data_IF_091178194861
#
_entry.id   IF_091178194861
#
_cell.length_a   1.000
_cell.length_b   1.000
_cell.length_c   1.000
_cell.angle_alpha   90.00
_cell.angle_beta   90.00
_cell.angle_gamma   90.00
#
_symmetry.space_group_name_H-M   'P 1'
#
loop_
_entity.id
_entity.type
_entity.pdbx_description
1 polymer ?
#
# COMPACT_ATOMS: atom_id res chain seq x y z
N UNK A 1 -3.56 -0.66 -7.39
CA UNK A 1 -4.65 0.35 -7.84
C UNK A 1 -3.82 1.29 -8.38
N UNK A 2 -3.92 2.22 -9.26
CA UNK A 2 -2.58 3.00 -10.08
C UNK A 2 -2.56 4.18 -8.76
N UNK A 3 -0.93 5.03 -8.66
CA UNK A 3 -0.40 5.51 -7.99
C UNK A 3 -1.89 6.99 -8.11
N UNK A 4 -1.99 7.31 -8.98
CA UNK A 4 -3.23 8.97 -9.19
C UNK A 4 -4.30 8.06 -8.39
N UNK A 5 -4.98 7.00 -7.74
CA UNK A 5 -6.03 6.92 -7.22
C UNK A 5 -5.33 7.23 -5.52
N UNK A 6 -4.42 6.84 -5.00
CA UNK A 6 -3.51 7.50 -3.47
C UNK A 6 -3.25 9.07 -3.79
N UNK A 7 -2.77 9.52 -4.73
CA UNK A 7 -2.74 11.38 -5.16
C UNK A 7 -4.08 11.79 -4.89
N UNK A 8 -4.89 11.64 -5.66
CA UNK A 8 -6.63 11.84 -5.37
C UNK A 8 -7.36 12.13 -4.24
N UNK A 9 -7.14 10.91 -3.41
CA UNK A 9 -7.34 10.65 -1.76
C UNK A 9 -6.65 11.80 -0.42
N UNK A 10 -5.46 11.50 -0.55
CA UNK A 10 -4.37 12.52 -0.34
C UNK A 10 -4.64 13.69 -0.42
N UNK A 11 -5.01 14.47 -1.76
CA UNK A 11 -5.29 15.73 -2.04
C UNK A 11 -6.61 16.41 -1.58
N UNK A 12 -7.23 15.32 -0.89
CA UNK A 12 -8.85 15.71 -0.47
C UNK A 12 -8.55 16.37 1.24
N UNK A 13 -7.66 16.09 2.51
CA UNK A 13 -7.36 16.48 3.12
C UNK A 13 -6.93 18.19 3.16
N UNK A 14 -6.10 17.89 2.08
CA UNK A 14 -5.16 19.12 1.78
C UNK A 14 -5.68 20.80 1.25
N UNK A 15 -7.17 19.95 0.26
CA UNK A 15 -7.82 21.02 -0.45
C UNK A 15 -8.90 21.04 0.35
N UNK A 16 -9.39 20.52 1.09
CA UNK A 16 -10.34 20.93 2.30
C UNK A 16 -9.63 21.88 3.11
N UNK A 17 -8.57 21.29 3.97
CA UNK A 17 -7.60 22.39 4.54
C UNK A 17 -7.57 24.03 3.99
N UNK A 18 -7.12 24.11 3.15
CA UNK A 18 -7.62 25.50 2.12
C UNK A 18 -8.44 26.15 2.16
N UNK A 19 -9.84 25.50 1.76
CA UNK A 19 -11.08 25.87 2.07
C UNK A 19 -11.42 26.23 3.67
N UNK A 20 -11.16 25.70 4.35
CA UNK A 20 -11.09 25.90 5.99
C UNK A 20 -10.38 27.32 6.08
N UNK A 21 -9.13 27.53 5.87
CA UNK A 21 -8.31 28.15 6.09
C UNK A 21 -8.33 29.50 6.16
N UNK A 22 -8.84 30.40 7.33
CA UNK A 22 -8.91 31.95 7.03
C UNK A 22 -7.74 32.38 7.34
N UNK A 23 -6.78 31.79 7.89
CA UNK A 23 -5.58 32.70 8.32
C UNK A 23 -4.23 32.29 7.32
N UNK A 24 -3.38 32.88 6.51
CA UNK A 24 -2.40 32.14 5.32
C UNK A 24 -1.32 31.69 6.20
N UNK A 25 -0.75 32.32 7.36
CA UNK A 25 -0.06 31.59 8.41
C UNK A 25 0.07 29.94 8.71
N UNK A 26 -1.32 29.69 8.95
CA UNK A 26 -1.54 28.92 9.79
C UNK A 26 -2.18 27.68 8.76
N UNK A 27 -2.65 28.43 7.70
CA UNK A 27 -2.99 27.52 6.09
C UNK A 27 -1.93 27.14 5.55
N UNK A 28 -0.71 27.66 5.67
CA UNK A 28 0.53 27.37 4.78
C UNK A 28 0.75 26.05 5.85
N UNK A 29 1.29 26.46 7.26
CA UNK A 29 1.80 25.40 8.16
C UNK A 29 1.61 24.43 7.99
N UNK A 30 -0.15 23.80 8.20
CA UNK A 30 -0.45 22.65 8.36
C UNK A 30 -0.56 22.37 7.16
N UNK A 31 -0.96 22.93 5.43
CA UNK A 31 -0.85 22.61 4.66
C UNK A 31 0.32 21.90 4.11
N UNK A 32 1.46 22.59 4.59
CA UNK A 32 3.27 22.11 4.47
C UNK A 32 2.86 20.62 4.84
N UNK A 33 2.57 20.78 6.45
CA UNK A 33 2.41 19.72 7.23
C UNK A 33 1.76 17.84 6.74
N UNK A 34 0.37 18.61 6.12
CA UNK A 34 -0.01 17.62 5.34
C UNK A 34 0.74 17.09 3.92
N UNK A 35 1.31 17.95 3.37
CA UNK A 35 2.15 17.24 2.12
C UNK A 35 3.23 16.52 2.68
N UNK A 36 3.89 16.80 3.73
CA UNK A 36 5.22 16.60 4.13
C UNK A 36 4.38 14.78 4.25
N UNK A 37 3.59 14.92 5.51
CA UNK A 37 2.81 13.72 5.64
C UNK A 37 2.45 12.48 3.89
N UNK A 38 2.00 13.26 3.42
CA UNK A 38 1.77 12.31 1.57
C UNK A 38 2.75 11.74 1.42
N UNK A 39 3.74 12.97 1.27
CA UNK A 39 5.11 13.04 0.74
C UNK A 39 5.74 11.59 1.42
N UNK A 40 5.74 11.53 2.63
CA UNK A 40 6.42 9.91 3.83
C UNK A 40 5.26 9.04 3.16
N UNK A 41 3.87 8.78 3.15
CA UNK A 41 3.06 7.69 2.67
C UNK A 41 3.53 7.14 0.96
N UNK A 42 3.65 8.35 0.25
CA UNK A 42 3.60 7.84 -1.09
C UNK A 42 4.85 7.44 -1.48
N UNK A 43 5.94 8.58 -1.16
CA UNK A 43 7.64 8.33 -1.62
C UNK A 43 7.98 7.24 -1.65
N UNK A 44 8.60 6.29 -0.12
CA UNK A 44 8.54 5.07 -0.19
C UNK A 44 8.20 4.44 -0.88
N UNK A 45 6.98 4.21 -1.35
CA UNK A 45 6.38 2.89 -2.46
C UNK A 45 6.57 3.25 -3.80
N UNK A 46 6.75 4.60 -3.85
CA UNK A 46 7.48 4.95 -5.62
C UNK A 46 8.84 4.52 -5.62
N UNK A 47 9.65 4.60 -4.54
CA UNK A 47 10.98 4.15 -4.82
C UNK A 47 11.20 2.84 -4.58
N UNK A 48 10.24 1.79 -4.46
CA UNK A 48 10.29 0.56 -4.30
C UNK A 48 10.77 0.13 -3.08
N UNK A 49 11.20 1.10 -1.81
CA UNK A 49 11.64 0.56 -0.50
C UNK A 49 10.64 -0.30 0.10
N UNK A 50 10.51 -1.13 0.34
CA UNK A 50 10.25 -2.36 1.36
C UNK A 50 11.21 -2.67 2.67
N UNK A 51 9.72 -2.50 3.44
CA UNK A 51 10.54 -3.39 5.06
C UNK A 51 9.78 -2.65 6.26
N UNK A 52 9.90 -3.01 7.77
CA UNK A 52 8.86 -2.84 8.53
C UNK A 52 8.52 -1.48 9.12
N UNK A 53 9.56 -0.36 7.92
CA UNK A 53 9.57 0.77 8.53
C UNK A 53 8.52 1.36 7.11
N UNK A 54 8.37 0.97 6.22
CA UNK A 54 7.30 0.92 5.08
C UNK A 54 5.81 1.10 5.51
N UNK A 55 4.97 1.82 5.47
CA UNK A 55 3.39 1.41 6.00
C UNK A 55 3.11 0.59 4.40
N UNK A 56 2.01 -0.59 4.67
CA UNK A 56 1.24 -1.31 4.02
C UNK A 56 0.46 -0.35 2.80
N UNK A 57 -0.02 -1.06 1.78
CA UNK A 57 -0.94 -0.06 1.13
C UNK A 57 -2.53 0.23 1.61
N UNK A 58 -2.93 -0.55 2.46
CA UNK A 58 -4.34 -0.54 3.34
C UNK A 58 -3.79 0.29 4.35
N UNK A 59 -2.55 0.20 4.84
CA UNK A 59 -2.44 1.07 6.28
C UNK A 59 -1.97 2.67 5.65
N UNK A 60 -1.37 2.96 4.62
CA UNK A 60 -1.24 4.77 3.69
C UNK A 60 -2.66 5.14 3.93
N UNK A 61 -3.92 4.57 3.61
CA UNK A 61 -5.18 4.99 3.33
C UNK A 61 -5.61 5.67 4.70
N UNK A 62 -5.61 4.48 5.48
CA UNK A 62 -6.29 5.05 7.00
C UNK A 62 -5.54 5.49 7.99
N UNK A 63 -3.85 5.61 8.00
CA UNK A 63 -3.09 6.15 8.64
C UNK A 63 -2.78 7.62 8.06
N UNK A 64 -2.64 8.05 6.78
CA UNK A 64 -2.89 9.10 6.48
C UNK A 64 -4.18 9.99 6.45
N UNK A 65 -5.53 9.37 7.07
CA UNK A 65 -6.15 10.42 6.87
C UNK A 65 -6.67 10.18 8.67
N UNK A 66 -5.97 9.41 9.42
CA UNK A 66 -6.07 9.78 10.93
C UNK A 66 -5.17 10.97 11.26
N UNK A 67 -3.66 10.96 10.53
CA UNK A 67 -2.83 11.54 11.12
C UNK A 67 -3.55 13.06 10.32
N UNK A 68 -3.80 13.16 9.34
CA UNK A 68 -4.02 14.45 8.74
C UNK A 68 -5.92 14.86 9.21
N UNK A 69 -6.74 14.21 10.14
CA UNK A 69 -7.66 14.55 10.96
C UNK A 69 -6.96 15.32 12.43
N UNK A 70 -6.10 14.62 12.57
CA UNK A 70 -5.18 14.87 13.82
C UNK A 70 -4.36 16.20 13.71
N UNK A 71 -3.88 16.60 12.74
CA UNK A 71 -2.96 18.05 12.03
C UNK A 71 -4.43 18.79 11.75
N UNK A 72 -5.14 18.73 11.11
CA UNK A 72 -6.68 19.33 11.27
C UNK A 72 -7.12 20.27 12.51
N UNK A 73 -7.59 19.26 13.59
CA UNK A 73 -7.77 19.51 14.50
C UNK A 73 -6.67 20.52 15.44
N UNK A 74 -5.65 19.63 15.25
CA UNK A 74 -4.50 20.99 16.29
C UNK A 74 -4.63 22.18 15.25
N UNK A 75 -4.90 22.46 13.89
CA UNK A 75 -4.97 23.93 13.34
C UNK A 75 -6.04 24.72 14.20
N UNK A 76 -7.44 23.71 14.12
CA UNK A 76 -8.35 24.78 14.48
C UNK A 76 -8.40 25.05 15.40
N UNK A 77 -7.79 23.99 16.60
CA UNK A 77 -7.40 24.77 17.86
C UNK A 77 -6.52 25.73 18.10
N UNK A 78 -5.64 25.71 17.38
CA UNK A 78 -4.62 27.10 17.35
C UNK A 78 -5.27 28.14 16.49
N UNK A 79 -6.09 28.05 16.41
CA UNK A 79 -6.99 28.94 15.55
C UNK A 79 -8.31 29.88 16.58
N UNK A 80 -8.12 28.74 17.35
CA UNK A 80 -9.38 28.80 18.75
C UNK A 80 -10.77 29.27 18.41
N UNK A 81 -11.29 28.36 17.29
CA UNK A 81 -12.33 28.67 16.44
C UNK A 81 -13.80 27.46 16.46
N UNK A 82 -13.55 27.31 18.56
CA UNK A 82 -13.94 26.12 19.18
C UNK A 82 -15.32 25.62 18.69
N UNK A 83 -16.47 26.02 18.52
CA UNK A 83 -17.67 25.50 18.98
C UNK A 83 -18.38 25.47 17.13
N UNK A 84 -18.07 26.33 15.90
CA UNK A 84 -18.41 26.16 14.89
C UNK A 84 -17.73 25.47 13.80
N UNK A 85 -16.29 24.99 14.31
CA UNK A 85 -15.67 24.74 12.86
C UNK A 85 -15.52 22.71 13.73
N UNK A 86 -15.68 22.39 14.89
CA UNK A 86 -16.46 20.88 15.10
C UNK A 86 -16.72 20.43 14.82
N UNK A 87 -17.74 20.92 14.58
CA UNK A 87 -18.90 19.78 13.95
C UNK A 87 -18.64 19.51 12.30
N UNK A 88 -17.79 20.21 11.71
CA UNK A 88 -17.59 20.34 10.10
C UNK A 88 -16.28 19.64 10.23
N UNK A 89 -15.14 19.56 11.02
CA UNK A 89 -14.04 19.07 11.30
C UNK A 89 -14.62 17.33 11.83
N UNK A 90 -15.45 17.09 12.59
CA UNK A 90 -15.55 15.98 12.83
C UNK A 90 -16.62 15.40 11.72
N UNK A 91 -17.49 15.72 10.79
CA UNK A 91 -18.08 15.18 9.74
C UNK A 91 -17.08 15.03 9.24
N UNK A 92 -16.11 15.60 8.50
CA UNK A 92 -14.74 15.47 7.40
C UNK A 92 -13.98 14.46 8.05
N UNK A 93 -13.75 14.39 9.32
CA UNK A 93 -12.72 13.05 9.61
C UNK A 93 -13.70 12.07 9.48
N UNK A 94 -14.81 11.57 10.12
CA UNK A 94 -15.83 10.90 10.14
C UNK A 94 -15.75 10.31 8.96
N UNK A 95 -16.01 11.32 8.12
CA UNK A 95 -16.24 10.74 6.20
C UNK A 95 -14.69 10.24 5.87
N UNK A 96 -13.60 10.43 6.26
CA UNK A 96 -12.56 10.43 5.92
C UNK A 96 -12.22 8.65 6.48
N UNK A 97 -12.76 8.90 7.69
CA UNK A 97 -13.47 6.81 8.15
C UNK A 97 -13.67 6.15 7.60
N UNK A 98 -14.78 6.67 7.37
CA UNK A 98 -15.81 5.74 6.55
C UNK A 98 -15.30 5.58 5.04
N UNK A 99 -14.96 6.14 4.24
CA UNK A 99 -14.03 6.14 2.91
C UNK A 99 -12.73 5.02 3.14
N UNK A 100 -12.05 5.48 4.00
CA UNK A 100 -11.01 4.44 4.36
C UNK A 100 -11.54 2.81 4.48
N UNK A 101 -12.36 2.86 5.47
CA UNK A 101 -12.93 1.58 5.69
C UNK A 101 -13.90 1.04 4.53
N UNK A 102 -14.30 1.92 3.51
CA UNK A 102 -14.74 1.27 2.46
C UNK A 102 -13.88 1.03 1.20
N UNK A 103 -12.71 1.34 1.76
CA UNK A 103 -11.67 1.21 0.45
C UNK A 103 -10.70 0.05 0.59
N UNK A 104 -10.85 -0.32 2.19
CA UNK A 104 -10.39 -1.58 3.04
C UNK A 104 -10.85 -2.33 2.54
N UNK A 105 -12.50 -2.49 2.70
CA UNK A 105 -13.43 -3.70 2.56
C UNK A 105 -13.35 -3.82 0.90
N UNK A 106 -13.27 -3.18 0.00
CA UNK A 106 -12.81 -3.03 -1.18
C UNK A 106 -11.35 -3.79 -1.46
N UNK A 107 -10.41 -3.68 -0.95
CA UNK A 107 -9.05 -4.40 -1.21
C UNK A 107 -9.14 -5.22 -0.35
N UNK A 108 -9.74 -5.94 0.62
CA UNK A 108 -9.96 -7.50 1.01
C UNK A 108 -10.37 -8.30 -0.13
N UNK A 109 -11.38 -7.97 -1.20
CA UNK A 109 -11.85 -8.55 -2.48
C UNK A 109 -10.98 -8.47 -3.49
N UNK A 110 -10.07 -7.36 -3.43
CA UNK A 110 -9.08 -7.25 -4.47
C UNK A 110 -8.16 -8.20 -4.74
N UNK A 111 -7.76 -8.02 -6.03
CA UNK A 111 -6.65 -9.10 -6.25
C UNK A 111 -5.13 -8.27 -5.28
N UNK A 112 -3.86 -8.83 -4.84
CA UNK A 112 -2.97 -8.14 -4.60
C UNK A 112 -2.20 -6.93 -5.23
N UNK A 113 -1.73 -5.97 -5.14
CA UNK A 113 -1.01 -5.23 -5.55
C UNK A 113 0.25 -5.82 -6.71
N UNK A 114 0.98 -4.82 -6.90
CA UNK A 114 2.51 -5.33 -7.22
C UNK A 114 3.64 -6.05 -6.03
N UNK A 115 2.93 -5.39 -5.12
CA UNK A 115 3.94 -5.56 -3.63
C UNK A 115 5.22 -5.97 -3.97
N UNK A 116 5.78 -5.32 -4.61
CA UNK A 116 7.39 -5.54 -4.93
C UNK A 116 7.62 -6.91 -6.15
N UNK A 117 6.85 -7.74 -5.66
CA UNK A 117 6.99 -8.50 -6.81
C UNK A 117 7.01 -8.01 -8.12
N UNK A 118 6.30 -7.13 -8.30
CA UNK A 118 6.37 -6.90 -10.39
C UNK A 118 7.30 -4.70 -9.62
N UNK A 119 8.34 -4.49 -10.80
CA UNK A 119 7.74 -4.89 -12.18
C UNK A 119 9.04 -5.98 -11.83
N UNK A 120 8.75 -6.71 -13.10
CA UNK A 120 10.26 -7.91 -13.30
C UNK A 120 10.97 -7.66 -14.00
N UNK A 121 12.47 -8.41 -13.58
CA UNK A 121 13.77 -7.75 -13.88
C UNK A 121 14.13 -7.80 -15.30
N UNK A 122 14.88 -7.25 -15.60
CA UNK A 122 14.95 -7.16 -17.24
C UNK A 122 15.03 -8.70 -17.92
N UNK A 123 14.94 -8.46 -19.13
CA UNK A 123 14.96 -10.08 -19.89
C UNK A 123 13.63 -10.89 -19.79
N UNK A 124 12.60 -10.17 -18.70
CA UNK A 124 11.96 -11.47 -18.31
C UNK A 124 10.29 -10.89 -18.62
N UNK A 125 9.80 -11.42 -19.39
CA UNK A 125 8.66 -10.67 -19.94
C UNK A 125 7.27 -11.25 -18.97
N UNK A 126 6.17 -10.42 -18.82
CA UNK A 126 5.05 -11.02 -17.54
C UNK A 126 3.88 -10.88 -18.47
N UNK A 127 3.06 -11.82 -18.38
CA UNK A 127 1.51 -11.96 -18.83
C UNK A 127 0.69 -12.25 -17.29
N UNK A 128 -0.26 -11.36 -17.55
CA UNK A 128 -1.08 -11.23 -16.32
C UNK A 128 -2.15 -12.47 -16.48
N UNK A 129 -1.84 -13.30 -15.17
CA UNK A 129 -2.58 -14.59 -15.83
C UNK A 129 -4.17 -14.31 -14.70
N UNK A 130 -4.81 -15.11 -14.73
CA UNK A 130 -6.34 -15.16 -14.45
C UNK A 130 -6.40 -14.45 -12.72
N UNK A 131 -5.25 -15.47 -11.85
CA UNK A 131 -5.68 -14.79 -10.70
C UNK A 131 -6.55 -15.20 -10.02
N UNK A 132 -6.50 -15.44 -8.61
CA UNK A 132 -7.52 -16.28 -7.83
C UNK A 132 -8.00 -15.29 -6.75
N UNK A 133 -9.47 -15.26 -6.20
CA UNK A 133 -10.13 -14.74 -5.46
C UNK A 133 -10.78 -15.74 -4.73
N UNK A 134 -11.42 -16.25 -3.32
CA UNK A 134 -12.00 -16.76 -2.97
C UNK A 134 -11.69 -17.25 -1.44
N UNK A 135 -12.83 -17.72 -0.71
CA UNK A 135 -12.75 -17.71 0.49
C UNK A 135 -11.75 -16.67 1.63
N UNK A 136 -11.81 -15.68 1.12
CA UNK A 136 -11.32 -14.60 2.37
C UNK A 136 -9.97 -14.12 2.00
N UNK A 137 -9.24 -15.13 0.53
CA UNK A 137 -8.03 -14.60 0.19
C UNK A 137 -8.06 -14.18 -0.99
N UNK A 138 -7.26 -13.63 -1.73
CA UNK A 138 -6.77 -13.30 -2.74
C UNK A 138 -5.14 -13.65 -3.50
N UNK A 139 -5.01 -14.16 -4.62
CA UNK A 139 -3.57 -13.91 -5.28
C UNK A 139 -3.90 -13.80 -6.30
N UNK A 140 -2.35 -12.84 -6.70
CA UNK A 140 -2.42 -12.50 -8.19
C UNK A 140 -1.48 -13.57 -8.77
N UNK A 141 -1.58 -13.82 -10.02
CA UNK A 141 -0.84 -14.65 -11.18
C UNK A 141 -0.32 -14.10 -12.18
N UNK A 142 0.55 -14.40 -11.91
CA UNK A 142 1.52 -14.04 -13.58
C UNK A 142 2.59 -15.30 -14.35
N UNK A 143 2.39 -15.00 -15.54
CA UNK A 143 3.30 -15.89 -16.04
C UNK A 143 4.52 -15.31 -16.71
N UNK A 144 5.64 -15.96 -16.22
CA UNK A 144 6.70 -15.01 -16.31
C UNK A 144 7.38 -15.96 -17.58
N UNK A 145 7.57 -15.12 -18.44
CA UNK A 145 9.30 -15.87 -19.92
C UNK A 145 10.29 -15.02 -20.22
N UNK A 146 11.62 -16.40 -20.34
CA UNK A 146 13.00 -15.55 -20.87
C UNK A 146 14.05 -16.41 -20.33
N UNK A 147 15.04 -16.66 -20.73
CA UNK A 147 16.22 -17.16 -20.34
C UNK A 147 16.65 -17.20 -19.07
N UNK A 148 16.11 -18.40 -18.11
CA UNK A 148 16.50 -18.39 -16.73
C UNK A 148 15.82 -17.81 -16.32
N UNK A 149 14.44 -17.65 -16.28
CA UNK A 149 13.28 -16.44 -15.71
C UNK A 149 13.69 -16.82 -14.32
N UNK A 150 13.50 -18.24 -13.70
CA UNK A 150 13.37 -19.23 -12.25
C UNK A 150 14.54 -18.52 -11.50
N UNK A 151 15.57 -18.31 -12.07
CA UNK A 151 16.64 -17.73 -11.47
C UNK A 151 16.78 -15.97 -11.38
N UNK A 152 16.56 -15.40 -12.59
CA UNK A 152 16.07 -13.98 -12.17
C UNK A 152 14.85 -13.59 -11.11
N UNK A 153 13.82 -14.31 -11.71
CA UNK A 153 12.74 -13.83 -10.88
C UNK A 153 13.75 -14.25 -9.28
N UNK A 154 14.07 -14.96 -8.87
CA UNK A 154 14.34 -15.66 -7.64
C UNK A 154 15.67 -15.04 -7.17
N UNK A 155 16.28 -14.33 -7.51
CA UNK A 155 17.33 -12.76 -7.51
C UNK A 155 16.84 -11.53 -7.40
N UNK A 156 15.78 -11.90 -7.86
CA UNK A 156 14.74 -10.30 -7.76
C UNK A 156 14.36 -10.12 -6.81
N UNK A 157 13.94 -11.26 -6.65
CA UNK A 157 12.42 -11.06 -5.39
C UNK A 157 13.38 -11.17 -3.76
N UNK A 158 14.66 -11.97 -3.80
CA UNK A 158 15.73 -11.92 -2.75
C UNK A 158 17.10 -10.40 -2.93
N UNK A 159 17.26 -9.80 -3.91
CA UNK A 159 17.00 -7.99 -3.44
C UNK A 159 16.12 -7.52 -3.03
N UNK A 160 14.80 -7.52 -2.98
CA UNK A 160 13.88 -6.92 -2.56
C UNK A 160 13.69 -7.39 -1.68
N UNK A 161 14.06 -8.01 -0.66
CA UNK A 161 14.40 -8.60 0.64
C UNK A 161 13.12 -10.04 1.13
N UNK A 162 12.40 -10.60 -0.07
CA UNK A 162 11.95 -11.75 0.30
C UNK A 162 12.75 -13.01 0.61
N UNK A 163 12.88 -13.72 1.95
CA UNK A 163 13.14 -14.51 2.34
C UNK A 163 12.93 -15.87 1.92
N UNK A 164 13.70 -16.98 1.49
CA UNK A 164 13.09 -18.55 1.43
C UNK A 164 12.28 -18.92 2.54
N UNK A 165 11.31 -19.49 2.07
CA UNK A 165 10.04 -20.36 2.87
C UNK A 165 9.84 -21.70 2.31
N UNK A 166 9.58 -22.63 3.33
CA UNK A 166 9.51 -23.87 3.05
C UNK A 166 8.35 -24.31 1.51
N UNK A 167 8.14 -24.97 0.71
CA UNK A 167 7.67 -25.15 0.00
C UNK A 167 6.16 -24.85 -0.08
N UNK A 168 5.27 -24.64 -0.70
CA UNK A 168 3.52 -24.56 -0.73
C UNK A 168 3.20 -25.26 -2.49
N UNK A 169 2.17 -26.52 -2.26
CA UNK A 169 1.89 -27.14 -3.94
C UNK A 169 3.08 -27.43 -4.63
N UNK A 170 4.09 -27.57 -4.66
CA UNK A 170 5.72 -27.63 -4.87
C UNK A 170 6.04 -26.73 -5.55
N UNK A 171 5.87 -25.15 -5.24
CA UNK A 171 6.50 -24.91 -5.92
C UNK A 171 7.71 -23.81 -4.58
N UNK A 172 8.66 -23.26 -5.17
CA UNK A 172 9.69 -22.58 -4.69
C UNK A 172 8.54 -21.03 -3.98
N UNK A 173 8.46 -21.18 -2.47
CA UNK A 173 7.89 -20.04 -1.83
C UNK A 173 8.77 -19.09 -1.03
N UNK A 174 8.98 -17.76 -1.67
CA UNK A 174 9.29 -16.76 -0.78
C UNK A 174 9.07 -15.40 -0.33
N UNK A 175 8.75 -15.45 1.27
CA UNK A 175 8.07 -14.28 1.72
C UNK A 175 9.11 -13.03 2.58
N UNK A 176 8.04 -11.81 2.45
CA UNK A 176 8.58 -10.87 3.24
C UNK A 176 7.43 -10.47 4.22
N UNK A 177 7.68 -9.59 5.46
CA UNK A 177 7.31 -8.86 6.28
C UNK A 177 6.68 -7.62 5.67
N UNK A 178 5.50 -7.14 5.71
CA UNK A 178 5.62 -5.92 5.29
C UNK A 178 4.38 -4.96 6.11
N UNK A 179 4.35 -3.35 6.38
CA UNK A 179 3.20 -2.95 7.33
C UNK A 179 3.78 -2.61 8.43
N UNK A 180 3.60 -1.01 9.29
CA UNK A 180 3.98 -0.61 9.90
C UNK A 180 3.70 -0.96 11.18
N UNK A 181 1.97 -1.08 11.65
CA UNK A 181 1.26 -1.24 12.81
C UNK A 181 0.78 -2.93 12.46
N UNK A 182 0.07 -3.17 11.21
CA UNK A 182 -0.36 -4.46 11.14
C UNK A 182 0.42 -5.27 10.54
N UNK A 183 1.56 -6.04 10.63
CA UNK A 183 2.31 -6.77 10.13
C UNK A 183 1.71 -7.82 9.39
N UNK A 184 1.73 -7.62 7.86
CA UNK A 184 1.33 -8.65 7.02
C UNK A 184 2.16 -9.48 6.51
N UNK A 185 2.09 -10.70 5.82
CA UNK A 185 3.41 -11.69 5.20
C UNK A 185 3.08 -11.62 3.33
N UNK A 186 3.68 -10.78 2.61
CA UNK A 186 3.59 -11.24 1.15
C UNK A 186 4.26 -11.84 0.51
N UNK A 187 4.11 -13.14 0.19
CA UNK A 187 4.73 -14.86 -0.09
C UNK A 187 4.58 -14.66 -1.26
N UNK A 188 5.38 -15.07 -2.87
CA UNK A 188 5.42 -15.12 -3.94
C UNK A 188 6.04 -17.06 -3.99
N UNK A 189 5.00 -17.53 -4.66
CA UNK A 189 5.42 -18.52 -5.61
C UNK A 189 5.93 -18.71 -6.69
N UNK A 190 7.32 -19.59 -6.32
CA UNK A 190 7.95 -19.43 -8.32
C UNK A 190 7.25 -20.92 -8.41
N UNK A 191 6.29 -21.57 -9.53
CA UNK A 191 6.77 -22.48 -10.47
C UNK A 191 6.71 -22.87 -11.69
N UNK A 192 8.14 -23.47 -11.75
CA UNK A 192 8.92 -23.70 -13.00
C UNK A 192 8.05 -25.01 -13.80
N UNK A 193 7.28 -24.44 -14.57
CA UNK A 193 6.45 -25.26 -15.63
C UNK A 193 7.33 -25.46 -17.34
N UNK A 194 8.48 -24.88 -17.52
CA UNK A 194 9.08 -24.88 -18.27
C UNK A 194 10.61 -24.67 -18.15
N UNK A 195 11.60 -24.81 -18.93
CA UNK A 195 13.09 -24.59 -19.44
C UNK A 195 12.90 -22.63 -19.18
N UNK A 196 12.11 -21.59 -19.79
CA UNK A 196 11.87 -21.07 -19.87
C UNK A 196 11.20 -19.89 -19.46
N UNK A 197 9.84 -20.74 -18.59
CA UNK A 197 8.47 -20.33 -18.36
C UNK A 197 8.49 -20.92 -16.49
N UNK A 198 8.08 -19.63 -16.02
CA UNK A 198 7.91 -19.76 -14.63
C UNK A 198 6.63 -18.94 -13.98
N UNK A 199 5.53 -19.88 -13.81
CA UNK A 199 4.61 -18.94 -13.22
C UNK A 199 4.56 -18.44 -11.79
N UNK A 200 4.39 -17.43 -11.46
CA UNK A 200 4.36 -16.70 -9.94
C UNK A 200 3.16 -16.32 -9.67
N UNK A 201 2.97 -16.97 -8.55
CA UNK A 201 1.67 -16.54 -8.05
C UNK A 201 2.06 -15.48 -6.31
N UNK A 202 1.43 -15.03 -5.81
CA UNK A 202 1.92 -14.05 -4.88
C UNK A 202 0.35 -13.78 -4.06
N UNK A 203 0.41 -13.55 -2.97
CA UNK A 203 -1.03 -13.70 -1.63
C UNK A 203 -0.30 -12.79 -0.92
N UNK A 204 -1.46 -12.27 -0.06
CA UNK A 204 -0.77 -11.51 1.04
C UNK A 204 -1.55 -12.13 2.30
N UNK A 205 -1.02 -12.68 2.92
CA UNK A 205 -1.41 -13.43 4.04
C UNK A 205 -1.17 -12.63 5.58
N UNK A 206 -2.03 -12.87 6.77
CA UNK A 206 -2.02 -12.27 7.92
C UNK A 206 -0.65 -13.26 8.08
N UNK A 207 0.54 -12.93 8.54
CA UNK A 207 1.77 -13.18 9.74
C UNK A 207 0.79 -13.87 10.63
N UNK A 208 1.45 -14.86 11.28
CA UNK A 208 1.19 -15.76 11.91
C UNK A 208 1.78 -14.74 13.32
N UNK A 209 1.41 -13.88 14.21
CA UNK A 209 1.48 -13.38 15.28
C UNK A 209 2.66 -14.40 16.05
N UNK A 210 3.97 -13.92 16.21
CA UNK A 210 5.22 -14.58 17.01
C UNK A 210 4.70 -15.53 18.42
#
# INVERSE_FOLDING_TARGET
MSTLGALLFGMLPIALWAWLSRSPRTGVAVGAVLVALLAWFVVPRALWASGPWVPSEAESYWLYAVFAAIVCVIGVLVQRQWPRGLLRLVAVAGLGVVIAFVVEFGDYEAKPGDEGVLPAPAGVRVVEGQGHCGSGSCAREVTATGDRAAEALREHLASRGFSARPPLNGGERRCRAVGLLVVREVCAELRSTGPDLVEVTWYVNRAPFP
#
